data_IF_897804371158
#
_entry.id   IF_897804371158
#
_cell.length_a   1.000
_cell.length_b   1.000
_cell.length_c   1.000
_cell.angle_alpha   90.00
_cell.angle_beta   90.00
_cell.angle_gamma   90.00
#
_symmetry.space_group_name_H-M   'P 1'
#
loop_
_entity.id
_entity.type
_entity.pdbx_description
1 polymer ?
#
# COMPACT_ATOMS: atom_id res chain seq x y z
N UNK A 1 18.44 4.45 -4.50
CA UNK A 1 17.38 4.19 -5.48
C UNK A 1 16.45 5.09 -6.02
N UNK A 2 15.21 4.97 -4.91
CA UNK A 2 14.04 5.91 -5.36
C UNK A 2 14.42 6.91 -5.28
N UNK A 3 14.82 7.76 -4.57
CA UNK A 3 15.58 9.18 -4.56
C UNK A 3 15.45 9.60 -5.96
N UNK A 4 16.68 9.08 -6.21
CA UNK A 4 17.28 9.33 -7.85
C UNK A 4 16.60 9.34 -8.87
N UNK A 5 15.39 8.69 -8.91
CA UNK A 5 14.52 7.62 -9.80
C UNK A 5 13.44 8.93 -9.70
N UNK A 6 13.20 9.38 -8.61
CA UNK A 6 12.16 10.90 -8.34
C UNK A 6 12.83 11.90 -8.96
N UNK A 7 13.82 12.14 -8.71
CA UNK A 7 14.62 13.11 -9.35
C UNK A 7 14.78 13.23 -10.70
N UNK A 8 14.96 12.70 -11.60
CA UNK A 8 15.42 12.10 -12.94
C UNK A 8 13.98 12.46 -13.34
N UNK A 9 12.45 11.92 -13.14
CA UNK A 9 11.66 11.14 -13.69
C UNK A 9 10.19 11.85 -13.43
N UNK A 10 10.67 13.44 -12.43
CA UNK A 10 9.33 13.63 -11.68
C UNK A 10 7.55 12.91 -11.15
N UNK A 11 8.53 11.29 -11.55
CA UNK A 11 7.31 10.17 -11.23
C UNK A 11 8.18 9.93 -9.92
N UNK A 12 6.81 10.32 -8.70
CA UNK A 12 7.42 10.22 -7.90
C UNK A 12 6.16 7.97 -7.90
N UNK A 13 6.58 7.64 -6.41
CA UNK A 13 5.84 6.23 -6.39
C UNK A 13 4.90 6.54 -5.48
N UNK A 14 3.75 6.88 -5.70
CA UNK A 14 2.24 6.91 -5.26
C UNK A 14 1.90 5.41 -4.48
N UNK A 15 2.22 5.17 -3.43
CA UNK A 15 2.12 3.67 -2.53
C UNK A 15 0.57 3.34 -2.07
N UNK A 16 -0.51 4.42 -2.28
CA UNK A 16 -1.13 4.72 -1.44
C UNK A 16 -2.16 3.63 -1.27
N UNK A 17 -2.46 2.55 -2.41
CA UNK A 17 -3.38 1.72 -1.96
C UNK A 17 -2.97 0.28 -2.47
N UNK A 18 -1.24 -0.07 -2.51
CA UNK A 18 -0.94 -1.47 -2.24
C UNK A 18 -0.40 -2.18 -1.33
N UNK A 19 -0.46 -3.50 -1.62
CA UNK A 19 0.28 -4.36 -0.90
C UNK A 19 1.84 -4.25 -1.27
N UNK A 20 2.73 -4.21 -0.35
CA UNK A 20 4.14 -3.88 -0.36
C UNK A 20 4.92 -5.12 -1.10
N UNK A 21 4.31 -6.58 -0.89
CA UNK A 21 4.95 -7.96 -1.23
C UNK A 21 4.37 -8.55 -2.50
N UNK A 22 3.28 -7.66 -3.35
CA UNK A 22 2.44 -8.17 -4.02
C UNK A 22 2.17 -7.26 -5.27
N UNK A 23 2.49 -6.15 -5.37
CA UNK A 23 2.03 -4.73 -5.71
C UNK A 23 0.59 -5.04 -6.20
N UNK A 24 -0.30 -5.98 -5.24
CA UNK A 24 -1.67 -5.76 -5.56
C UNK A 24 -2.08 -4.83 -4.95
N UNK A 25 -3.32 -4.03 -5.93
CA UNK A 25 -3.82 -2.75 -5.65
C UNK A 25 -5.35 -3.16 -4.59
N UNK A 26 -5.15 -2.73 -3.62
CA UNK A 26 -6.76 -2.32 -3.03
C UNK A 26 -7.36 -0.80 -3.46
N UNK A 27 -7.45 -1.21 -4.63
CA UNK A 27 -8.63 -0.34 -4.83
C UNK A 27 -9.78 -0.42 -5.89
N UNK A 28 -11.09 0.21 -6.44
CA UNK A 28 -11.65 -0.40 -7.15
C UNK A 28 -12.88 -1.08 -6.55
N UNK A 29 -12.99 -2.33 -7.18
CA UNK A 29 -13.35 -3.50 -6.79
C UNK A 29 -12.86 -4.20 -5.66
N UNK A 30 -11.35 -4.15 -5.31
CA UNK A 30 -10.62 -4.91 -4.32
C UNK A 30 -11.04 -3.49 -2.94
N UNK A 31 -11.21 -2.46 -2.95
CA UNK A 31 -11.13 -1.37 -1.84
C UNK A 31 -12.00 -1.60 -0.43
N UNK A 32 -12.26 -3.05 -0.49
CA UNK A 32 -12.78 -3.85 0.72
C UNK A 32 -12.25 -4.96 1.43
N UNK A 33 -10.89 -5.03 0.37
CA UNK A 33 -10.51 -6.16 1.17
C UNK A 33 -9.34 -5.64 1.93
N UNK A 34 -9.42 -5.86 2.78
CA UNK A 34 -8.33 -5.67 4.32
C UNK A 34 -6.78 -6.46 4.05
N UNK A 35 -7.09 -7.59 3.07
CA UNK A 35 -5.84 -8.30 2.99
C UNK A 35 -5.94 -8.44 1.66
N UNK A 36 -4.31 -8.92 1.41
CA UNK A 36 -4.42 -9.35 -0.10
C UNK A 36 -4.08 -10.81 -0.46
N UNK A 37 -5.02 -10.80 -1.89
CA UNK A 37 -5.46 -12.17 -2.00
C UNK A 37 -4.39 -12.55 -2.83
N UNK A 38 -3.14 -12.26 -3.29
CA UNK A 38 -1.91 -12.76 -3.53
C UNK A 38 -1.32 -13.69 -2.65
N UNK A 39 -0.76 -12.75 -1.21
CA UNK A 39 0.10 -13.13 -0.50
C UNK A 39 -0.38 -13.20 1.36
N UNK A 40 -2.01 -13.16 1.07
CA UNK A 40 -2.49 -13.57 2.82
C UNK A 40 -2.36 -11.88 3.46
N UNK A 41 -1.30 -11.06 2.92
CA UNK A 41 -1.09 -9.76 4.30
C UNK A 41 -1.77 -8.80 4.38
N UNK A 42 -1.76 -8.46 5.82
CA UNK A 42 -2.97 -7.50 5.76
C UNK A 42 -2.88 -6.00 5.13
N UNK A 43 -3.23 -5.69 4.12
CA UNK A 43 -3.67 -3.53 3.86
C UNK A 43 -2.42 -2.98 4.97
N UNK A 44 -2.72 -2.86 6.13
CA UNK A 44 -2.24 -2.07 7.00
C UNK A 44 -1.28 -2.83 7.82
N UNK A 45 -1.00 -2.22 8.59
CA UNK A 45 0.22 -2.56 9.87
C UNK A 45 -0.95 -2.76 11.10
N UNK A 46 -1.14 -4.08 11.75
CA UNK A 46 -2.29 -3.87 12.79
C UNK A 46 -2.11 -3.69 13.55
N UNK A 47 -1.09 -3.01 14.10
CA UNK A 47 -0.45 -1.80 14.96
C UNK A 47 -0.76 -0.76 14.61
N UNK A 48 -0.40 -0.37 13.72
CA UNK A 48 -0.79 0.92 13.25
C UNK A 48 -1.69 1.43 13.45
N UNK A 49 -2.71 0.56 12.79
CA UNK A 49 -4.52 0.26 12.53
C UNK A 49 -4.92 0.64 14.22
N UNK A 50 -4.96 -0.57 15.06
CA UNK A 50 -5.09 -0.35 16.37
C UNK A 50 -4.74 0.90 17.02
N UNK A 51 -3.98 1.35 16.88
CA UNK A 51 -3.37 2.69 17.69
C UNK A 51 -4.19 3.90 17.16
N UNK A 52 -4.30 4.55 15.75
CA UNK A 52 -4.50 5.28 15.36
C UNK A 52 -6.29 5.31 14.84
N UNK A 53 -6.82 4.45 14.44
CA UNK A 53 -8.11 3.53 13.75
C UNK A 53 -7.88 4.56 12.77
N UNK A 54 -6.66 4.62 11.80
CA UNK A 54 -6.75 5.01 10.80
C UNK A 54 -5.81 4.02 9.70
N UNK A 55 -6.61 3.63 8.66
CA UNK A 55 -6.33 2.67 7.40
C UNK A 55 -5.19 3.62 6.48
N UNK A 56 -4.14 3.36 6.95
CA UNK A 56 -2.55 4.29 6.87
C UNK A 56 -2.28 3.03 5.92
N UNK A 57 -1.90 3.92 4.33
CA UNK A 57 -1.38 2.87 3.28
C UNK A 57 -0.06 2.66 3.64
#
# INVERSE_FOLDING_TARGET
MKKLVANISSIVSVRDDMCINSCHMFTGPFAQLDTCSVCSEPQYDPVQFGLTGKRTP
#
